data_IF_852897032837
#
_entry.id   IF_852897032837
#
_cell.length_a   1.000
_cell.length_b   1.000
_cell.length_c   1.000
_cell.angle_alpha   90.00
_cell.angle_beta   90.00
_cell.angle_gamma   90.00
#
_symmetry.space_group_name_H-M   'P 1'
#
loop_
_entity.id
_entity.type
_entity.pdbx_description
1 polymer ?
#
# COMPACT_ATOMS: atom_id res chain seq x y z
N UNK A 1 -19.90 -7.40 6.42
CA UNK A 1 -18.83 -7.31 7.62
C UNK A 1 -18.62 -6.31 8.43
N UNK A 2 -18.20 -5.72 9.24
CA UNK A 2 -18.44 -4.28 9.81
C UNK A 2 -17.05 -4.05 9.88
N UNK A 3 -15.63 -4.48 10.40
CA UNK A 3 -14.12 -4.21 10.07
C UNK A 3 -13.57 -5.66 9.35
N UNK A 4 -12.69 -5.77 8.63
CA UNK A 4 -11.75 -6.18 7.98
C UNK A 4 -10.41 -5.79 8.09
N UNK A 5 -9.59 -6.71 7.75
CA UNK A 5 -7.88 -6.50 7.58
C UNK A 5 -7.96 -6.57 5.78
N UNK A 6 -6.78 -5.90 5.15
CA UNK A 6 -6.20 -5.91 4.09
C UNK A 6 -6.27 -7.23 4.02
N UNK A 7 -6.64 -7.85 3.02
CA UNK A 7 -6.38 -9.39 2.11
C UNK A 7 -7.42 -10.17 2.74
N UNK A 8 -8.19 -9.34 3.55
CA UNK A 8 -9.36 -10.18 4.09
C UNK A 8 -10.95 -9.96 2.61
N UNK A 9 -11.84 -10.24 3.09
CA UNK A 9 -13.49 -10.46 2.80
C UNK A 9 -14.23 -9.70 2.99
N UNK A 10 -15.09 -8.94 2.57
CA UNK A 10 -16.10 -8.27 3.16
C UNK A 10 -17.65 -9.22 2.52
N UNK A 11 -17.99 -9.56 3.77
CA UNK A 11 -18.89 -10.45 2.95
C UNK A 11 -20.84 -9.43 3.14
N UNK A 12 -21.54 -9.24 1.96
CA UNK A 12 -22.59 -8.25 2.11
C UNK A 12 -23.53 -9.59 2.37
N UNK A 13 -24.52 -9.23 2.69
CA UNK A 13 -25.62 -10.00 2.91
C UNK A 13 -27.09 -9.49 2.83
N UNK A 14 -27.47 -9.84 1.53
CA UNK A 14 -28.74 -9.30 1.34
C UNK A 14 -30.45 -10.46 2.03
N UNK A 15 -31.16 -9.73 2.59
CA UNK A 15 -32.13 -11.11 3.05
C UNK A 15 -33.48 -10.18 2.76
N UNK A 16 -34.96 -11.17 2.67
CA UNK A 16 -36.28 -10.78 1.81
C UNK A 16 -36.80 -10.99 3.70
N UNK A 17 -37.25 -9.59 3.81
CA UNK A 17 -38.29 -9.36 4.96
C UNK A 17 -39.98 -9.07 4.60
N UNK A 18 -40.94 -9.18 5.22
CA UNK A 18 -42.05 -8.95 4.82
C UNK A 18 -41.94 -7.43 6.18
N UNK A 19 -43.07 -6.56 6.21
CA UNK A 19 -42.90 -5.14 6.63
C UNK A 19 -43.13 -5.73 8.29
N UNK A 20 -43.32 -6.66 9.02
CA UNK A 20 -43.42 -7.43 9.94
C UNK A 20 -42.00 -7.80 10.93
N UNK A 21 -40.91 -8.07 9.87
CA UNK A 21 -39.23 -8.55 9.97
C UNK A 21 -39.75 -10.14 9.26
N UNK A 22 -40.84 -10.66 9.15
CA UNK A 22 -40.76 -11.82 8.98
C UNK A 22 -40.01 -12.51 7.68
N UNK A 23 -39.32 -13.42 8.02
CA UNK A 23 -38.40 -13.84 6.24
C UNK A 23 -39.46 -14.04 5.48
N UNK A 24 -39.29 -14.12 4.24
CA UNK A 24 -39.59 -13.75 3.09
C UNK A 24 -39.15 -14.76 1.76
N UNK A 25 -39.33 -15.63 1.42
CA UNK A 25 -38.58 -16.78 0.35
C UNK A 25 -38.77 -15.98 -0.88
N UNK A 26 -37.88 -15.87 -1.94
CA UNK A 26 -38.13 -15.84 -3.24
C UNK A 26 -38.42 -17.07 -3.80
N UNK A 27 -39.68 -17.04 -4.78
CA UNK A 27 -40.59 -17.60 -5.39
C UNK A 27 -40.71 -17.77 -7.01
N UNK A 28 -40.48 -18.87 -7.80
CA UNK A 28 -40.29 -19.00 -9.41
C UNK A 28 -39.51 -18.29 -9.73
N UNK A 29 -38.49 -18.18 -9.47
CA UNK A 29 -37.02 -17.48 -9.39
C UNK A 29 -36.55 -16.65 -8.86
N UNK A 30 -35.23 -15.88 -9.01
CA UNK A 30 -34.05 -15.95 -8.13
C UNK A 30 -34.58 -14.14 -7.62
N UNK A 31 -34.40 -13.33 -6.38
CA UNK A 31 -34.05 -11.78 -6.27
C UNK A 31 -33.05 -11.65 -6.72
N UNK A 32 -32.55 -10.75 -7.87
CA UNK A 32 -31.51 -10.42 -8.11
C UNK A 32 -31.30 -8.45 -7.07
N UNK A 33 -30.61 -8.41 -6.33
CA UNK A 33 -30.23 -6.76 -5.87
C UNK A 33 -28.97 -6.40 -6.25
N UNK A 34 -29.15 -5.06 -6.88
CA UNK A 34 -28.20 -4.66 -7.72
C UNK A 34 -27.21 -3.46 -6.67
N UNK A 35 -25.99 -3.47 -6.40
CA UNK A 35 -25.75 -2.53 -5.05
C UNK A 35 -24.93 -1.29 -6.37
N UNK A 36 -24.50 -0.36 -5.41
CA UNK A 36 -24.23 1.21 -6.24
C UNK A 36 -22.89 1.14 -6.82
N UNK A 37 -21.83 -0.37 -6.13
CA UNK A 37 -21.13 -0.51 -7.29
C UNK A 37 -21.20 -1.06 -8.87
N UNK A 38 -22.41 -1.63 -8.70
CA UNK A 38 -22.65 -2.23 -10.14
C UNK A 38 -22.69 -3.84 -9.76
N UNK A 39 -22.31 -4.18 -8.47
CA UNK A 39 -21.89 -5.53 -8.23
C UNK A 39 -23.68 -6.23 -8.07
N UNK A 40 -23.53 -7.50 -7.98
CA UNK A 40 -25.00 -7.98 -7.64
C UNK A 40 -24.85 -8.96 -6.18
N UNK A 41 -25.65 -8.96 -5.84
CA UNK A 41 -26.38 -10.13 -5.09
C UNK A 41 -27.52 -11.10 -5.66
N UNK A 42 -27.38 -12.27 -5.28
CA UNK A 42 -28.59 -13.45 -5.94
C UNK A 42 -28.61 -14.06 -4.76
N UNK A 43 -30.41 -13.96 -4.37
CA UNK A 43 -31.12 -14.45 -3.46
C UNK A 43 -31.98 -15.84 -4.77
N UNK A 44 -31.24 -16.93 -4.30
CA UNK A 44 -31.93 -17.79 -5.17
C UNK A 44 -33.38 -18.66 -4.81
N UNK A 45 -34.21 -19.06 -5.79
CA UNK A 45 -35.25 -19.52 -5.20
C UNK A 45 -35.48 -20.32 -4.60
N UNK A 46 -36.59 -19.96 -3.24
CA UNK A 46 -36.42 -20.68 -1.79
C UNK A 46 -35.55 -20.41 -0.90
N UNK A 47 -34.75 -19.33 -1.35
CA UNK A 47 -34.15 -18.49 -0.11
C UNK A 47 -34.61 -17.71 0.38
N UNK A 48 -34.44 -17.10 1.98
CA UNK A 48 -34.50 -15.49 1.66
C UNK A 48 -33.45 -14.59 2.12
N UNK A 49 -32.01 -15.18 1.61
CA UNK A 49 -31.00 -14.66 1.86
C UNK A 49 -29.98 -15.10 0.84
N UNK A 50 -29.35 -14.11 0.02
CA UNK A 50 -28.01 -14.01 -0.80
C UNK A 50 -26.61 -13.70 0.02
N UNK A 51 -25.55 -13.87 -0.57
CA UNK A 51 -24.31 -13.16 -0.22
C UNK A 51 -23.70 -12.76 -1.55
N UNK A 52 -22.78 -11.70 -1.23
CA UNK A 52 -21.65 -11.21 -2.26
C UNK A 52 -20.04 -10.81 -1.41
N UNK A 53 -19.30 -12.00 -1.46
CA UNK A 53 -17.81 -11.83 -1.02
C UNK A 53 -17.34 -10.81 -2.30
N UNK A 54 -16.22 -9.89 -1.44
CA UNK A 54 -15.58 -8.99 -2.28
C UNK A 54 -14.25 -9.22 -1.20
N UNK A 55 -13.73 -9.47 -2.25
CA UNK A 55 -11.98 -10.00 -1.67
C UNK A 55 -11.10 -8.02 -1.66
N UNK A 56 -10.64 -7.98 -0.46
CA UNK A 56 -9.91 -6.50 -0.01
C UNK A 56 -8.95 -6.46 -0.45
N UNK A 57 -7.95 -5.48 -1.22
CA UNK A 57 -7.01 -5.42 -1.59
C UNK A 57 -5.62 -5.44 -0.26
N UNK A 58 -4.51 -5.41 -0.64
CA UNK A 58 -3.54 -4.70 0.33
C UNK A 58 -2.04 -4.27 -0.60
N UNK A 59 -1.86 -3.00 0.22
CA UNK A 59 -0.52 -2.20 -0.09
C UNK A 59 0.60 -2.06 0.53
N UNK A 60 1.22 -0.99 0.64
CA UNK A 60 2.37 -0.57 1.50
C UNK A 60 2.63 0.43 2.58
N UNK A 61 1.10 0.85 2.14
CA UNK A 61 0.81 2.19 2.63
C UNK A 61 -0.35 1.87 3.94
N UNK A 62 0.12 3.24 4.87
CA UNK A 62 -0.74 3.49 5.96
C UNK A 62 -2.10 3.86 5.79
N UNK A 63 -3.29 3.05 6.17
CA UNK A 63 -4.43 3.42 6.28
C UNK A 63 -5.44 2.94 7.41
N UNK A 64 -6.65 3.52 7.59
CA UNK A 64 -7.66 2.59 7.50
C UNK A 64 -8.33 3.33 6.15
N UNK A 65 -8.87 2.40 5.50
CA UNK A 65 -9.38 2.87 4.06
C UNK A 65 -10.88 2.06 4.86
N UNK A 66 -12.06 3.32 4.56
CA UNK A 66 -13.77 2.59 4.70
C UNK A 66 -14.17 2.75 3.10
N UNK A 67 -14.88 1.52 2.74
CA UNK A 67 -15.08 0.98 1.94
C UNK A 67 -17.14 1.41 2.12
N UNK A 68 -17.40 1.91 1.20
CA UNK A 68 -19.12 2.41 1.60
C UNK A 68 -19.99 1.14 0.32
N UNK A 69 -20.66 0.92 0.22
CA UNK A 69 -22.02 0.20 -0.64
C UNK A 69 -23.56 0.34 -0.23
N UNK A 70 -24.39 0.56 -0.98
CA UNK A 70 -25.78 0.59 -0.86
C UNK A 70 -26.89 -0.10 -1.73
N UNK A 71 -27.94 -0.51 -1.43
CA UNK A 71 -28.67 -1.29 -2.52
C UNK A 71 -28.58 0.11 -3.53
N UNK A 72 -28.70 -0.13 -4.75
CA UNK A 72 -29.13 0.58 -5.83
C UNK A 72 -30.67 -0.05 -6.36
N UNK A 73 -30.82 -0.94 -6.56
CA UNK A 73 -32.32 -1.63 -6.73
C UNK A 73 -32.31 -2.95 -6.51
N UNK A 74 -33.53 -3.82 -6.35
CA UNK A 74 -33.98 -5.25 -6.20
C UNK A 74 -34.95 -5.45 -6.91
N UNK A 75 -35.38 -6.59 -7.85
CA UNK A 75 -36.51 -7.32 -8.22
C UNK A 75 -36.21 -8.79 -8.62
N UNK A 76 -37.50 -9.13 -8.80
CA UNK A 76 -37.31 -10.99 -9.05
C UNK A 76 -38.07 -11.37 -8.29
N UNK A 77 -37.69 -12.85 -7.91
CA UNK A 77 -38.58 -13.05 -7.00
C UNK A 77 -39.65 -13.73 -6.55
N UNK A 78 -40.26 -13.14 -8.30
CA UNK A 78 -42.37 -13.39 -8.04
C UNK A 78 -42.97 -12.84 -6.65
N UNK A 79 -42.18 -11.80 -6.25
CA UNK A 79 -42.67 -10.73 -5.18
C UNK A 79 -43.82 -9.49 -5.67
N UNK A 80 -45.46 -9.62 -5.17
CA UNK A 80 -45.56 -8.57 -5.18
C UNK A 80 -45.38 -6.65 -5.45
N UNK A 81 -44.13 -6.73 -4.64
CA UNK A 81 -43.46 -5.31 -4.61
C UNK A 81 -42.01 -5.66 -3.86
N UNK A 82 -40.99 -5.49 -4.15
CA UNK A 82 -40.21 -4.90 -3.09
C UNK A 82 -39.35 -3.77 -3.13
N UNK A 83 -39.48 -3.42 -1.45
CA UNK A 83 -39.03 -2.11 -1.27
C UNK A 83 -37.41 -2.32 -0.71
N UNK A 84 -36.28 -1.71 -1.74
CA UNK A 84 -34.97 -1.73 -1.16
C UNK A 84 -34.94 -0.96 -0.10
N UNK A 85 -33.87 -1.28 1.02
CA UNK A 85 -33.26 -0.29 2.09
C UNK A 85 -31.91 0.19 1.18
N UNK A 86 -32.23 1.06 1.23
CA UNK A 86 -31.12 2.33 0.60
C UNK A 86 -29.96 2.85 1.43
N UNK A 87 -30.13 2.23 2.70
CA UNK A 87 -29.10 2.86 3.51
C UNK A 87 -27.71 2.30 3.52
N UNK A 88 -26.62 3.20 3.48
CA UNK A 88 -25.34 2.59 2.71
C UNK A 88 -24.84 1.85 4.23
N UNK A 89 -24.59 0.75 3.94
CA UNK A 89 -23.00 0.06 5.24
C UNK A 89 -21.63 0.51 4.43
N UNK A 90 -21.21 0.54 6.14
CA UNK A 90 -19.72 0.86 5.77
C UNK A 90 -19.03 -0.03 6.57
N UNK A 91 -17.60 -0.68 5.48
CA UNK A 91 -16.54 -1.54 6.02
C UNK A 91 -15.21 -0.79 6.85
N UNK A 92 -15.00 -0.81 7.69
CA UNK A 92 -13.25 -0.41 7.62
C UNK A 92 -12.00 -1.64 7.86
N UNK A 93 -11.12 -0.64 6.63
CA UNK A 93 -9.85 -1.87 6.38
C UNK A 93 -9.21 -1.53 6.76
N UNK A 94 -8.48 -2.66 7.82
CA UNK A 94 -7.36 -1.84 8.59
C UNK A 94 -6.23 -2.73 8.11
N UNK A 95 -5.01 -2.41 7.90
CA UNK A 95 -3.63 -2.32 7.36
C UNK A 95 -3.46 -3.92 7.44
N UNK A 96 -2.60 -4.33 6.72
CA UNK A 96 -1.76 -5.50 7.12
C UNK A 96 -0.29 -5.46 6.44
N UNK A 97 0.34 -4.93 7.50
CA UNK A 97 1.85 -4.39 7.62
C UNK A 97 2.62 -5.09 7.16
N UNK A 98 3.37 -4.36 5.72
CA UNK A 98 3.92 -4.92 4.74
C UNK A 98 5.54 -3.90 4.78
N UNK A 99 6.25 -4.75 4.27
CA UNK A 99 7.60 -4.02 4.24
C UNK A 99 8.12 -3.33 3.29
N UNK A 100 8.75 -2.27 3.40
CA UNK A 100 9.59 -1.78 2.09
C UNK A 100 10.96 -1.34 2.89
N UNK A 101 12.00 -2.20 1.74
CA UNK A 101 13.18 -2.22 2.13
C UNK A 101 14.20 -0.76 1.13
N UNK A 102 14.58 -0.11 2.17
CA UNK A 102 15.47 1.26 1.36
C UNK A 102 16.80 0.19 1.64
N UNK A 103 17.27 0.60 0.15
CA UNK A 103 18.61 0.07 0.17
C UNK A 103 19.58 1.03 -0.32
N UNK A 104 20.77 1.63 -0.37
CA UNK A 104 22.14 2.16 -0.39
C UNK A 104 22.67 1.69 -1.14
N UNK A 105 23.61 2.58 -2.58
CA UNK A 105 24.34 2.62 -3.68
C UNK A 105 25.12 3.57 -3.24
N UNK A 106 26.39 3.29 -3.92
CA UNK A 106 27.75 4.92 -4.02
C UNK A 106 28.05 4.67 -5.16
N UNK A 107 28.53 5.59 -5.68
CA UNK A 107 29.88 5.20 -6.51
C UNK A 107 30.78 4.39 -6.65
N UNK A 108 31.11 3.25 -7.27
CA UNK A 108 32.13 2.47 -7.26
C UNK A 108 33.55 2.84 -6.62
N UNK A 109 34.09 3.59 -7.51
CA UNK A 109 35.09 4.61 -7.58
C UNK A 109 35.32 5.94 -7.94
N UNK A 110 35.88 7.19 -7.59
CA UNK A 110 35.88 8.87 -7.95
C UNK A 110 37.42 8.75 -7.89
N UNK A 111 37.96 10.22 -8.43
CA UNK A 111 39.35 10.07 -8.47
C UNK A 111 38.90 11.34 -6.89
N UNK A 112 39.87 11.76 -6.78
CA UNK A 112 39.96 13.69 -5.39
C UNK A 112 39.79 14.51 -6.18
N UNK A 113 38.85 15.30 -5.41
CA UNK A 113 37.92 16.19 -6.13
C UNK A 113 36.93 15.69 -7.08
N UNK A 114 36.58 14.42 -6.66
CA UNK A 114 35.62 13.64 -7.27
C UNK A 114 34.20 13.73 -6.92
N UNK A 115 33.28 13.71 -6.73
CA UNK A 115 31.86 13.45 -6.34
C UNK A 115 31.51 11.77 -6.12
N UNK A 116 30.82 11.38 -4.42
CA UNK A 116 30.39 10.31 -4.39
C UNK A 116 29.22 10.41 -4.88
N UNK A 117 28.29 10.04 -5.60
CA UNK A 117 26.82 9.83 -5.74
C UNK A 117 26.25 8.88 -4.59
N UNK A 118 25.29 8.86 -3.62
CA UNK A 118 24.70 7.93 -3.07
C UNK A 118 23.18 7.72 -3.57
N UNK A 119 22.74 6.79 -4.12
CA UNK A 119 21.44 6.68 -3.86
C UNK A 119 20.72 5.41 -2.94
N UNK A 120 19.90 6.34 -2.33
CA UNK A 120 18.91 5.43 -1.88
C UNK A 120 17.49 5.26 -2.75
N UNK A 121 16.88 3.95 -2.68
CA UNK A 121 15.80 2.82 -3.42
C UNK A 121 14.80 2.14 -2.35
N UNK A 122 13.52 2.65 -2.84
CA UNK A 122 12.70 1.61 -2.00
C UNK A 122 11.97 0.66 -2.81
N UNK A 123 12.04 -0.60 -2.12
CA UNK A 123 12.03 -1.65 -2.80
C UNK A 123 10.30 -2.53 -2.30
N UNK A 124 9.62 -2.89 -2.65
CA UNK A 124 8.64 -4.23 -2.07
C UNK A 124 9.49 -5.34 -1.65
N UNK A 125 8.50 -6.25 -0.67
CA UNK A 125 9.35 -7.87 -0.30
C UNK A 125 9.51 -8.39 -2.23
N UNK A 126 9.31 -8.26 -2.86
CA UNK A 126 9.19 -8.61 -4.67
C UNK A 126 10.72 -8.46 -5.10
N UNK A 127 11.10 -7.17 -4.52
CA UNK A 127 11.93 -5.93 -5.54
C UNK A 127 11.21 -4.84 -6.25
N UNK A 128 10.05 -4.54 -6.56
CA UNK A 128 9.83 -3.77 -7.39
C UNK A 128 9.20 -2.21 -6.53
N UNK A 129 9.44 -1.30 -7.46
CA UNK A 129 9.87 -0.18 -7.05
C UNK A 129 8.72 -0.07 -5.95
N UNK A 130 8.48 0.72 -4.93
CA UNK A 130 7.58 1.65 -4.13
C UNK A 130 8.27 3.06 -4.33
N UNK A 131 6.82 3.54 -4.08
CA UNK A 131 7.07 5.28 -4.21
C UNK A 131 6.94 5.73 -2.36
N UNK A 132 7.36 7.04 -2.51
CA UNK A 132 7.21 7.48 -1.06
C UNK A 132 5.82 8.42 -1.34
N UNK A 133 4.34 7.81 -0.27
CA UNK A 133 3.20 8.88 -0.97
C UNK A 133 3.04 9.61 0.61
N UNK A 134 2.29 10.82 0.93
CA UNK A 134 1.91 11.90 1.48
C UNK A 134 2.65 12.38 2.03
N UNK A 135 4.19 12.62 2.02
CA UNK A 135 5.07 13.34 2.30
C UNK A 135 6.53 12.13 1.70
N UNK A 136 7.80 12.92 1.94
CA UNK A 136 9.10 12.65 1.57
C UNK A 136 9.11 11.08 2.51
N UNK A 137 10.01 10.08 2.16
CA UNK A 137 11.17 9.50 2.56
C UNK A 137 12.57 9.78 3.11
N UNK A 138 12.56 9.98 4.14
CA UNK A 138 13.88 10.61 4.84
C UNK A 138 14.92 9.73 4.69
N UNK A 139 15.84 9.10 4.46
CA UNK A 139 17.14 8.25 5.19
C UNK A 139 18.56 9.02 5.51
N UNK A 140 18.73 8.44 6.81
CA UNK A 140 19.87 8.88 7.49
C UNK A 140 21.03 8.26 7.33
N UNK A 141 21.67 8.59 6.93
CA UNK A 141 23.22 7.58 6.71
C UNK A 141 23.72 7.92 7.90
N UNK A 142 25.10 6.96 8.38
CA UNK A 142 25.97 6.98 9.54
C UNK A 142 26.79 8.04 10.09
N UNK A 143 27.05 8.67 8.95
CA UNK A 143 27.63 10.24 8.99
C UNK A 143 26.84 11.07 9.40
N UNK A 144 25.70 10.90 9.56
CA UNK A 144 24.41 12.16 9.85
C UNK A 144 24.33 12.99 9.13
N UNK A 145 24.19 12.79 7.24
CA UNK A 145 23.48 13.24 6.35
C UNK A 145 22.20 12.76 6.54
N UNK A 146 21.63 13.27 5.10
CA UNK A 146 20.40 12.98 4.73
C UNK A 146 20.18 12.61 2.92
N UNK A 147 19.67 11.78 2.74
CA UNK A 147 18.86 11.80 1.42
C UNK A 147 17.48 11.82 1.54
N UNK A 148 16.62 12.20 0.69
CA UNK A 148 15.30 12.48 0.68
C UNK A 148 14.87 12.00 -0.37
N UNK A 149 13.90 11.06 -0.58
CA UNK A 149 13.00 10.37 -1.70
C UNK A 149 11.77 11.35 -1.20
N UNK A 150 11.60 11.83 -2.69
CA UNK A 150 9.88 12.87 -2.87
C UNK A 150 9.13 11.81 -2.40
N UNK A 151 8.04 12.69 -2.32
CA UNK A 151 6.45 12.37 -2.63
C UNK A 151 6.21 11.80 -4.23
N UNK A 152 6.13 10.58 -4.15
CA UNK A 152 5.91 10.22 -5.81
C UNK A 152 7.39 9.57 -6.65
N UNK A 153 8.46 9.39 -5.88
CA UNK A 153 9.45 9.14 -6.39
C UNK A 153 9.45 7.79 -5.54
N UNK A 154 10.40 6.83 -6.53
CA UNK A 154 11.17 6.00 -5.66
C UNK A 154 12.50 5.56 -4.84
N UNK A 155 13.21 6.80 -5.27
CA UNK A 155 14.84 6.89 -5.43
C UNK A 155 14.94 8.41 -5.00
N UNK A 156 16.09 8.57 -4.43
CA UNK A 156 16.99 9.41 -3.88
C UNK A 156 18.16 9.72 -3.78
N UNK A 157 18.90 11.07 -4.05
CA UNK A 157 20.03 11.43 -4.97
C UNK A 157 21.05 12.12 -3.33
N UNK A 158 21.86 11.81 -2.86
CA UNK A 158 23.15 12.61 -2.29
C UNK A 158 24.40 12.34 -3.20
N UNK A 159 24.80 14.17 -3.63
CA UNK A 159 25.87 13.77 -3.57
C UNK A 159 26.69 14.63 -3.03
N UNK A 160 28.02 14.24 -2.35
CA UNK A 160 29.00 14.46 -1.45
C UNK A 160 30.36 14.42 -2.22
N UNK A 161 30.92 15.81 -2.57
CA UNK A 161 32.40 16.26 -2.70
C UNK A 161 33.77 15.17 -2.34
N UNK A 162 34.78 14.43 -3.16
CA UNK A 162 35.75 14.29 -2.26
C UNK A 162 36.49 15.31 -1.82
N UNK A 163 37.11 15.91 -0.67
CA UNK A 163 38.25 16.29 -0.82
C UNK A 163 40.15 16.00 -1.61
N UNK A 164 41.01 16.80 -1.94
CA UNK A 164 42.32 16.43 -2.38
C UNK A 164 43.31 16.05 -1.42
N UNK A 165 43.78 15.60 -0.60
CA UNK A 165 44.83 15.08 0.13
C UNK A 165 46.37 15.31 -0.25
N UNK A 166 47.18 15.86 0.96
CA UNK A 166 48.64 15.23 0.39
C UNK A 166 49.12 14.24 -0.08
N UNK A 167 48.95 12.95 0.42
CA UNK A 167 49.41 11.85 0.71
C UNK A 167 49.08 11.02 -0.89
N UNK A 168 50.07 9.99 -1.07
CA UNK A 168 49.61 9.32 -2.55
C UNK A 168 49.32 8.05 -1.87
N UNK A 169 47.84 7.49 -2.27
CA UNK A 169 47.11 6.34 -2.29
C UNK A 169 45.53 6.40 -2.47
N UNK A 170 45.11 5.15 -2.19
CA UNK A 170 43.79 5.34 -2.61
C UNK A 170 43.02 5.17 -0.96
N UNK A 171 42.05 5.79 -1.12
CA UNK A 171 41.30 6.00 0.32
C UNK A 171 40.00 5.34 0.24
N UNK A 172 39.56 4.42 1.25
CA UNK A 172 37.96 4.68 1.00
C UNK A 172 37.73 4.37 1.64
N UNK A 173 36.13 5.31 1.37
CA UNK A 173 35.25 6.22 1.91
C UNK A 173 34.03 5.06 1.71
N UNK A 174 33.71 4.72 3.47
CA UNK A 174 32.70 3.91 3.87
C UNK A 174 30.94 4.62 4.35
N UNK A 175 29.73 4.59 3.86
CA UNK A 175 28.78 4.86 4.53
C UNK A 175 27.62 3.95 4.50
N UNK A 176 26.83 3.85 5.37
CA UNK A 176 25.84 2.90 5.52
C UNK A 176 24.86 3.37 6.11
N UNK A 177 23.12 3.14 5.79
CA UNK A 177 21.72 4.16 6.12
C UNK A 177 22.04 3.31 7.85
N UNK A 178 21.52 4.44 8.64
CA UNK A 178 21.31 4.47 9.74
C UNK A 178 20.06 4.01 10.57
N UNK A 179 19.32 4.62 9.33
CA UNK A 179 17.80 5.07 10.14
C UNK A 179 17.01 5.73 8.39
N UNK A 180 15.53 5.18 8.17
CA UNK A 180 14.60 5.94 7.37
C UNK A 180 13.28 5.69 7.97
N UNK A 181 12.24 6.94 7.41
CA UNK A 181 11.18 7.26 7.77
C UNK A 181 10.47 8.09 6.91
N UNK A 182 9.11 7.98 6.85
CA UNK A 182 8.46 8.60 6.27
C UNK A 182 7.58 8.13 5.31
N UNK A 183 7.06 8.58 4.35
CA UNK A 183 6.64 8.36 2.89
C UNK A 183 5.48 7.77 3.28
N UNK A 184 4.49 7.38 3.84
CA UNK A 184 3.20 6.96 4.18
C UNK A 184 3.20 5.28 4.29
N UNK A 185 4.06 4.97 4.57
CA UNK A 185 4.70 3.34 3.93
C UNK A 185 4.63 2.48 5.73
N UNK A 186 3.46 1.36 5.77
CA UNK A 186 3.46 0.99 6.40
C UNK A 186 4.31 0.75 8.13
N UNK A 187 5.63 -0.11 7.22
CA UNK A 187 6.86 -0.50 7.44
C UNK A 187 8.34 -0.27 6.67
N UNK A 188 9.08 0.66 7.90
CA UNK A 188 10.47 1.07 6.53
C UNK A 188 11.25 -0.17 7.09
N UNK A 189 11.79 -0.55 6.41
CA UNK A 189 13.36 -1.91 6.83
C UNK A 189 14.24 -0.99 6.30
N UNK A 190 15.62 -0.45 6.42
CA UNK A 190 16.76 -0.07 5.80
C UNK A 190 17.56 -0.93 6.08
N UNK A 191 18.22 -1.07 4.74
CA UNK A 191 19.08 -2.18 4.75
C UNK A 191 20.82 -1.46 5.31
N UNK A 192 21.19 -1.94 6.72
CA UNK A 192 22.40 -1.11 7.13
C UNK A 192 23.44 -2.10 6.39
N UNK A 193 23.65 -2.40 5.47
CA UNK A 193 24.87 -3.30 4.99
C UNK A 193 26.20 -1.95 4.23
N UNK A 194 27.26 -1.63 4.43
CA UNK A 194 27.96 -0.76 4.29
C UNK A 194 28.24 -0.90 3.04
N UNK A 195 28.23 -0.01 1.79
CA UNK A 195 28.12 0.78 0.54
C UNK A 195 29.77 1.42 0.74
N UNK A 196 30.87 1.04 -0.23
CA UNK A 196 31.95 1.31 -0.13
C UNK A 196 32.73 2.10 -1.74
N UNK A 197 33.29 3.80 -1.67
CA UNK A 197 33.85 4.07 -2.78
C UNK A 197 35.18 4.00 -2.51
N UNK A 198 35.93 3.36 -3.49
CA UNK A 198 37.52 3.96 -3.79
C UNK A 198 37.71 5.27 -4.11
N UNK A 199 38.37 6.11 -3.99
CA UNK A 199 39.05 7.11 -4.17
C UNK A 199 40.58 6.96 -4.52
N UNK A 200 40.53 7.42 -6.22
CA UNK A 200 41.93 7.51 -6.28
C UNK A 200 42.79 8.76 -6.31
N UNK A 201 43.83 8.84 -5.91
CA UNK A 201 44.79 9.67 -5.89
C UNK A 201 44.42 10.71 -7.44
N UNK A 202 45.15 12.00 -7.36
CA UNK A 202 44.92 13.12 -8.56
C UNK A 202 46.29 13.23 -8.85
N UNK A 203 47.18 12.95 -9.71
CA UNK A 203 48.41 14.04 -10.16
C UNK A 203 48.54 15.10 -9.99
#
# INVERSE_FOLDING_TARGET
TPTVNENGTITYTATLTDANGNPVTAQNGPVTVTLDSGKTITIAAGASSGVLDVAVGNDVYQGPTTVTESIASASGGNLEAIAPNTAPVSTIVSDVNDTTTVTLTATPTVNENGTITYTATLTDANGNPVTAQNGPVTVTLDSGKTITIEAGASSGVLDVAVGNDVYQGPTTVTESIASASGGNLEAIAPNTAPVSTIVSDVN
#
